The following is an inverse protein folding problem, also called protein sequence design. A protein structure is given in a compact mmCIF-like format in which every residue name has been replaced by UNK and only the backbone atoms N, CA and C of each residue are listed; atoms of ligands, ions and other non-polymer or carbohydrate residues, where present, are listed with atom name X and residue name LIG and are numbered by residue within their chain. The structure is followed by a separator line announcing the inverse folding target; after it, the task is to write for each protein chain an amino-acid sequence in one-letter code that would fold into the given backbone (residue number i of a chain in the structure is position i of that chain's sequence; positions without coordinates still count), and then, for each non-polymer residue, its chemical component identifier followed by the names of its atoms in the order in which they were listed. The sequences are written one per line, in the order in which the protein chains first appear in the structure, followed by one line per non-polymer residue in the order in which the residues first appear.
data_IF_000644527748
#
_entry.id   IF_000644527748
#
_cell.length_a   1.000
_cell.length_b   1.000
_cell.length_c   1.000
_cell.angle_alpha   90.00
_cell.angle_beta   90.00
_cell.angle_gamma   90.00
#
_symmetry.space_group_name_H-M   'P 1'
#
loop_
_entity.id
_entity.type
_entity.pdbx_description
1 polymer ?
#
# COMPACT_ATOMS: atom_id res chain seq x y z
N UNK A 1 9.00 17.69 7.38
CA UNK A 1 9.66 17.11 6.01
C UNK A 1 9.30 15.47 6.97
N UNK A 2 8.35 14.89 5.71
CA UNK A 2 7.75 13.34 6.53
C UNK A 2 8.57 12.56 6.14
N UNK A 3 9.21 11.35 7.52
CA UNK A 3 9.41 10.47 7.66
C UNK A 3 8.93 9.12 6.82
N UNK A 4 10.42 8.53 5.89
CA UNK A 4 9.74 7.37 5.07
C UNK A 4 8.62 6.19 6.11
N UNK A 5 8.21 6.32 7.49
CA UNK A 5 7.76 5.31 8.06
C UNK A 5 6.80 6.18 7.75
N UNK A 6 5.95 7.36 8.15
CA UNK A 6 5.09 7.95 8.02
C UNK A 6 4.48 8.61 6.48
N UNK A 7 5.06 8.00 5.72
CA UNK A 7 4.98 7.94 4.15
C UNK A 7 4.84 6.73 3.74
N UNK A 8 4.92 5.72 4.49
CA UNK A 8 4.59 4.58 4.21
C UNK A 8 2.92 4.32 4.65
N UNK A 9 2.93 4.55 5.89
CA UNK A 9 1.65 4.20 6.57
C UNK A 9 0.46 5.03 6.09
N UNK A 10 0.74 6.36 5.67
CA UNK A 10 -0.07 6.94 4.50
C UNK A 10 -0.35 6.48 3.68
N UNK A 11 0.64 5.52 2.76
CA UNK A 11 0.24 4.75 1.08
C UNK A 11 -0.51 3.41 1.96
N UNK A 12 -0.30 2.41 2.78
CA UNK A 12 -0.95 1.56 3.50
C UNK A 12 -2.38 2.11 3.28
N UNK A 13 -2.77 3.25 4.34
CA UNK A 13 -4.37 3.59 4.53
C UNK A 13 -5.11 3.66 3.48
N UNK A 14 -4.34 4.48 2.48
CA UNK A 14 -4.56 4.53 1.02
C UNK A 14 -5.34 3.87 0.36
N UNK A 15 -4.11 2.67 -0.14
CA UNK A 15 -4.49 1.37 -0.50
C UNK A 15 -5.94 0.13 0.04
N UNK A 16 -5.65 0.47 1.34
CA UNK A 16 -6.52 -0.10 2.47
C UNK A 16 -8.20 0.70 1.66
N UNK A 17 -7.73 2.02 2.03
CA UNK A 17 -9.26 2.44 1.38
C UNK A 17 -9.55 2.43 0.25
N UNK A 18 -9.04 1.99 -0.85
CA UNK A 18 -9.19 1.16 -1.98
C UNK A 18 -9.25 0.30 -2.62
N UNK A 19 -8.94 -0.75 -1.45
CA UNK A 19 -9.65 -2.24 -1.94
C UNK A 19 -10.84 -2.35 -1.33
N UNK A 20 -11.95 -1.24 -1.06
CA UNK A 20 -13.33 -1.34 -0.30
C UNK A 20 -13.77 -0.91 -1.34
N UNK A 21 -14.67 -1.31 -2.43
CA UNK A 21 -15.83 -0.87 -3.71
C UNK A 21 -16.70 0.14 -3.06
N UNK A 22 -16.95 1.39 -3.34
CA UNK A 22 -18.71 2.34 -2.89
C UNK A 22 -19.10 1.37 -3.42
N UNK A 23 -20.51 1.37 -2.70
CA UNK A 23 -22.06 1.08 -2.61
C UNK A 23 -21.86 -0.33 -3.20
N UNK A 24 -21.77 -1.38 -2.76
CA UNK A 24 -21.32 -2.89 -2.79
C UNK A 24 -21.21 -3.44 -4.21
N UNK A 25 -20.03 -2.17 -4.91
CA UNK A 25 -19.46 -3.46 -6.32
C UNK A 25 -18.51 -3.93 -6.08
N UNK A 26 -18.00 -5.17 -6.77
CA UNK A 26 -16.73 -5.66 -6.69
C UNK A 26 -15.57 -4.99 -7.51
N UNK A 27 -14.61 -5.07 -7.20
CA UNK A 27 -13.22 -4.68 -7.97
C UNK A 27 -13.45 -5.49 -9.24
N UNK A 28 -13.12 -4.99 -10.30
CA UNK A 28 -12.82 -5.50 -11.65
C UNK A 28 -11.18 -6.03 -11.62
N UNK A 29 -11.36 -7.10 -12.59
CA UNK A 29 -10.07 -7.81 -12.95
C UNK A 29 -8.68 -6.73 -12.48
N UNK A 30 -8.84 -6.02 -13.44
CA UNK A 30 -7.76 -5.06 -13.50
C UNK A 30 -7.20 -4.50 -12.25
N UNK A 31 -8.77 -3.87 -11.38
CA UNK A 31 -8.29 -3.05 -10.62
C UNK A 31 -7.67 -4.00 -9.29
N UNK A 32 -8.15 -5.13 -9.30
CA UNK A 32 -7.87 -5.95 -8.04
C UNK A 32 -6.23 -6.44 -8.22
N UNK A 33 -6.14 -6.50 -9.80
CA UNK A 33 -4.54 -6.61 -10.12
C UNK A 33 -3.38 -5.49 -9.92
N UNK A 34 -4.00 -3.88 -9.88
CA UNK A 34 -3.21 -3.22 -9.43
C UNK A 34 -3.15 -3.20 -8.19
N UNK A 35 -4.67 -3.51 -7.51
CA UNK A 35 -4.33 -2.98 -5.72
C UNK A 35 -3.71 -4.24 -5.48
N UNK A 36 -3.38 -5.96 -6.09
CA UNK A 36 -2.49 -6.46 -5.43
C UNK A 36 -0.67 -6.26 -5.96
N UNK A 37 -0.54 -5.73 -7.01
CA UNK A 37 0.79 -5.11 -7.43
C UNK A 37 1.63 -3.54 -6.37
N UNK A 38 0.28 -3.06 -5.78
CA UNK A 38 0.30 -1.71 -4.81
C UNK A 38 0.63 -2.46 -3.85
N UNK A 39 -0.01 -3.52 -3.09
CA UNK A 39 0.32 -4.08 -2.14
C UNK A 39 2.00 -4.72 -2.01
N UNK A 40 1.88 -5.29 -3.14
CA UNK A 40 3.49 -5.64 -3.12
C UNK A 40 4.55 -4.53 -3.07
N UNK A 41 4.51 -3.26 -3.73
CA UNK A 41 5.40 -2.59 -3.60
C UNK A 41 5.65 -1.79 -2.12
N UNK A 42 4.29 -1.35 -1.39
CA UNK A 42 4.52 -1.55 -0.37
C UNK A 42 5.43 -1.92 0.90
N UNK A 43 5.28 -3.53 1.18
CA UNK A 43 5.69 -4.45 1.52
C UNK A 43 6.90 -4.64 1.11
N UNK A 44 7.34 -4.51 -0.47
CA UNK A 44 9.26 -4.47 -0.39
C UNK A 44 9.52 -2.93 0.35
N UNK A 45 9.17 -1.70 0.51
CA UNK A 45 9.30 -0.63 0.41
C UNK A 45 9.00 -0.61 2.02
N UNK A 46 8.55 -1.19 2.77
CA UNK A 46 8.83 -1.21 4.55
C UNK A 46 9.82 -2.54 4.55
N UNK A 47 10.05 -3.39 3.85
CA UNK A 47 11.42 -4.32 4.09
C UNK A 47 12.58 -3.00 3.82
N UNK A 48 12.55 -2.28 2.77
CA UNK A 48 13.87 -1.64 2.81
C UNK A 48 14.12 -0.70 3.96
N UNK A 49 12.90 0.05 4.67
CA UNK A 49 12.86 1.05 5.66
C UNK A 49 12.87 0.12 6.49
N UNK A 50 12.84 -1.23 7.28
CA UNK A 50 13.34 -2.24 8.40
C UNK A 50 14.90 -2.21 8.03
N UNK A 51 15.24 -2.15 6.84
CA UNK A 51 16.80 -2.79 6.83
C UNK A 51 17.47 -1.71 7.22
N UNK A 52 17.38 -0.48 6.83
CA UNK A 52 17.63 1.26 6.90
C UNK A 52 17.92 1.43 8.56
N UNK A 53 16.15 0.56 9.01
CA UNK A 53 16.72 1.41 10.59
C UNK A 53 17.74 0.40 11.28
N UNK A 54 17.56 -1.22 10.58
CA UNK A 54 18.40 -1.88 12.00
C UNK A 54 19.87 -1.80 11.07
N UNK A 55 20.48 -1.28 10.31
CA UNK A 55 21.82 -0.63 10.04
C UNK A 55 22.59 -0.19 10.98
#
# INVERSE_FOLDING_TARGET
MMNDIDELKRWVEIVQRSAIPAQGEELTADERAALAQSCRVLAQTAQLIAEKIAA
#
